data_IF_205165450615
#
_entry.id   IF_205165450615
#
_cell.length_a   1.000
_cell.length_b   1.000
_cell.length_c   1.000
_cell.angle_alpha   90.00
_cell.angle_beta   90.00
_cell.angle_gamma   90.00
#
_symmetry.space_group_name_H-M   'P 1'
#
loop_
_entity.id
_entity.type
_entity.pdbx_description
1 polymer ?
#
# COMPACT_ATOMS: atom_id res chain seq x y z
N UNK A 1 5.80 13.60 -12.24
CA UNK A 1 5.13 12.37 -12.27
C UNK A 1 5.72 12.10 -10.62
N UNK A 2 4.86 12.03 -9.68
CA UNK A 2 5.64 11.54 -8.40
C UNK A 2 6.99 10.47 -8.52
N UNK A 3 7.86 11.05 -8.02
CA UNK A 3 9.47 9.78 -8.05
C UNK A 3 8.78 8.90 -6.87
N UNK A 4 9.57 7.77 -7.40
CA UNK A 4 9.80 6.80 -6.83
C UNK A 4 10.46 7.03 -6.04
N UNK A 5 10.65 6.20 -5.19
CA UNK A 5 10.91 6.07 -3.78
C UNK A 5 10.81 4.78 -2.55
N UNK A 6 12.00 4.71 -2.53
CA UNK A 6 12.18 3.28 -1.55
C UNK A 6 12.46 3.45 0.03
N UNK A 7 12.31 2.80 1.30
CA UNK A 7 12.77 2.63 2.38
C UNK A 7 13.13 1.27 2.41
N UNK A 8 13.87 1.57 3.53
CA UNK A 8 14.23 -0.17 3.86
C UNK A 8 14.06 -0.29 5.78
N UNK A 9 13.90 -1.30 6.20
CA UNK A 9 13.97 -1.55 7.94
C UNK A 9 14.01 -3.06 7.72
N UNK A 10 15.32 -3.39 7.83
CA UNK A 10 15.81 -4.95 8.72
C UNK A 10 15.59 -5.58 7.26
N UNK A 11 14.55 -6.28 7.24
CA UNK A 11 14.41 -7.39 5.69
C UNK A 11 13.09 -7.00 5.04
N UNK A 12 12.69 -5.71 5.62
CA UNK A 12 10.91 -5.19 5.09
C UNK A 12 11.39 -4.01 4.21
N UNK A 13 11.04 -4.05 2.79
CA UNK A 13 11.11 -3.20 1.59
C UNK A 13 9.97 -2.55 1.43
N UNK A 14 10.13 -1.22 1.85
CA UNK A 14 8.43 -0.40 1.02
C UNK A 14 8.73 0.58 -0.13
N UNK A 15 8.05 0.77 -0.78
CA UNK A 15 8.32 0.88 -2.22
C UNK A 15 6.73 1.75 -3.08
N UNK A 16 7.52 2.86 -3.83
CA UNK A 16 6.19 3.63 -4.63
C UNK A 16 6.35 3.13 -5.99
N UNK A 17 6.94 2.23 -6.22
CA UNK A 17 7.09 1.96 -7.88
C UNK A 17 5.61 0.71 -8.12
N UNK A 18 4.82 1.49 -9.35
CA UNK A 18 3.57 0.52 -9.28
C UNK A 18 4.09 -0.99 -10.26
N UNK A 19 5.15 -0.65 -10.78
CA UNK A 19 4.97 -2.65 -11.47
C UNK A 19 5.60 -2.99 -10.29
N UNK A 20 5.63 -3.10 -8.73
CA UNK A 20 5.96 -3.94 -7.70
C UNK A 20 4.79 -4.30 -7.26
N UNK A 21 3.61 -3.75 -7.31
CA UNK A 21 2.46 -4.00 -6.82
C UNK A 21 2.05 -5.25 -7.18
N UNK A 22 1.92 -6.13 -6.01
CA UNK A 22 1.13 -7.23 -6.40
C UNK A 22 -0.72 -7.71 -6.18
N UNK A 23 -0.92 -6.95 -7.52
CA UNK A 23 -2.57 -6.79 -7.65
C UNK A 23 -3.18 -8.24 -6.64
N UNK A 24 -3.27 -9.29 -7.34
CA UNK A 24 -3.84 -10.23 -6.38
C UNK A 24 -3.78 -10.01 -5.00
N UNK A 25 -2.51 -9.95 -4.32
CA UNK A 25 -2.30 -9.86 -2.71
C UNK A 25 -2.99 -8.58 -2.13
N UNK A 26 -3.36 -7.63 -3.04
CA UNK A 26 -3.81 -6.35 -2.86
C UNK A 26 -5.33 -6.78 -2.69
N UNK A 27 -5.84 -6.96 -3.63
CA UNK A 27 -7.26 -7.50 -3.74
C UNK A 27 -7.80 -8.78 -2.49
N UNK A 28 -6.95 -9.85 -2.08
CA UNK A 28 -7.45 -10.52 -0.75
C UNK A 28 -6.65 -9.65 0.52
N UNK A 29 -6.31 -8.70 0.61
CA UNK A 29 -5.58 -7.40 1.65
C UNK A 29 -7.27 -6.90 1.96
N UNK A 30 -7.45 -6.31 0.48
CA UNK A 30 -9.02 -5.20 0.68
C UNK A 30 -10.53 -5.94 1.14
N UNK A 31 -10.48 -7.58 0.33
CA UNK A 31 -11.59 -8.08 0.63
C UNK A 31 -11.94 -8.32 2.24
N UNK A 32 -10.31 -8.58 2.86
CA UNK A 32 -10.40 -8.77 4.30
C UNK A 32 -11.13 -7.46 5.26
N UNK A 33 -11.06 -6.59 4.93
CA UNK A 33 -11.02 -5.34 5.57
C UNK A 33 -12.62 -4.74 5.17
N UNK A 34 -12.85 -3.91 6.95
CA UNK A 34 -14.15 -4.13 6.78
C UNK A 34 -14.86 -2.45 6.05
N UNK A 35 -13.64 -1.56 5.47
CA UNK A 35 -14.00 -0.60 4.31
C UNK A 35 -14.15 -0.74 2.84
N UNK A 36 -13.34 -1.92 2.61
CA UNK A 36 -13.30 -2.15 1.12
C UNK A 36 -13.57 -4.11 0.53
N UNK A 37 -13.76 -4.37 1.53
CA UNK A 37 -14.99 -6.04 1.15
C UNK A 37 -15.88 -6.07 0.28
N UNK A 38 -15.95 -5.20 0.01
CA UNK A 38 -17.56 -5.45 -1.51
C UNK A 38 -17.02 -4.78 -2.77
N UNK A 39 -15.76 -4.19 -2.50
CA UNK A 39 -15.43 -3.52 -3.77
C UNK A 39 -14.75 -4.47 -4.40
N UNK A 40 -15.36 -4.43 -5.95
CA UNK A 40 -14.78 -5.73 -7.13
C UNK A 40 -13.41 -5.41 -7.44
N UNK A 41 -12.98 -6.35 -8.18
CA UNK A 41 -11.87 -6.50 -8.55
C UNK A 41 -11.47 -5.26 -9.44
N UNK A 42 -11.84 -4.74 -10.89
CA UNK A 42 -11.48 -3.87 -11.42
C UNK A 42 -11.59 -2.65 -10.65
N UNK A 43 -12.40 -2.20 -9.84
CA UNK A 43 -12.45 -0.79 -9.29
C UNK A 43 -11.21 -1.16 -8.43
N UNK A 44 -10.50 -1.99 -7.61
CA UNK A 44 -9.52 -2.03 -6.98
C UNK A 44 -8.33 -1.75 -8.12
N UNK A 45 -7.82 -2.05 -9.42
CA UNK A 45 -7.29 -2.09 -10.12
C UNK A 45 -6.91 -0.64 -10.80
N UNK A 46 -8.18 -0.45 -10.86
CA UNK A 46 -8.72 1.29 -11.33
C UNK A 46 -8.02 2.07 -10.40
N UNK A 47 -8.28 2.05 -8.55
CA UNK A 47 -7.74 2.94 -7.64
C UNK A 47 -6.53 2.57 -7.87
N UNK A 48 -5.81 1.78 -7.70
CA UNK A 48 -4.37 1.44 -7.82
C UNK A 48 -3.71 2.45 -9.07
N UNK A 49 -3.85 2.54 -10.18
CA UNK A 49 -3.42 2.75 -11.20
C UNK A 49 -3.59 4.13 -10.94
N UNK A 50 -4.69 5.03 -10.31
CA UNK A 50 -4.49 6.36 -10.37
C UNK A 50 -4.18 6.61 -8.79
N UNK A 51 -3.51 5.85 -8.02
CA UNK A 51 -2.83 6.49 -6.65
C UNK A 51 -1.68 6.36 -6.62
N UNK A 52 -0.99 7.21 -5.48
CA UNK A 52 0.57 6.73 -4.79
C UNK A 52 0.47 5.70 -4.20
N UNK A 53 0.60 4.03 -4.54
CA UNK A 53 0.76 2.97 -3.60
C UNK A 53 2.49 2.99 -3.08
N UNK A 54 2.21 2.55 -1.66
CA UNK A 54 2.98 2.55 -0.63
C UNK A 54 3.19 0.98 -0.50
N UNK A 55 3.80 0.18 -1.35
CA UNK A 55 3.81 -1.52 -1.77
C UNK A 55 4.99 -2.10 -0.31
N UNK A 56 4.14 -2.44 0.64
CA UNK A 56 5.23 -3.28 1.77
C UNK A 56 5.65 -4.79 1.17
N UNK A 57 7.13 -4.74 1.64
CA UNK A 57 7.76 -6.14 1.34
C UNK A 57 8.16 -6.53 1.98
N UNK A 58 8.07 -8.26 2.34
CA UNK A 58 8.75 -9.23 3.38
C UNK A 58 9.60 -9.46 2.08
N UNK A 59 10.77 -9.45 1.73
CA UNK A 59 11.62 -10.45 0.74
C UNK A 59 11.29 -9.75 -0.29
N UNK A 60 10.03 -10.76 -1.54
CA UNK A 60 9.25 -10.83 -2.75
C UNK A 60 8.10 -10.92 -2.44
N UNK A 61 7.86 -10.83 -1.46
CA UNK A 61 5.87 -11.09 -0.91
C UNK A 61 5.56 -9.41 -0.33
N UNK A 62 4.69 -9.48 -1.22
CA UNK A 62 3.53 -7.72 -0.71
C UNK A 62 3.37 -8.24 0.45
N UNK A 63 3.32 -7.59 1.90
CA UNK A 63 2.90 -7.52 3.05
C UNK A 63 1.46 -6.62 3.54
N UNK A 64 1.68 -5.61 2.77
CA UNK A 64 1.11 -4.26 2.73
C UNK A 64 0.97 -3.23 2.00
N UNK A 65 -0.14 -2.55 2.67
CA UNK A 65 -0.55 -1.48 1.21
C UNK A 65 -1.22 -0.46 1.97
N UNK A 66 -0.93 0.61 1.62
CA UNK A 66 -1.06 1.84 1.63
C UNK A 66 -1.70 2.74 0.81
N UNK A 67 -2.53 3.73 0.40
CA UNK A 67 -2.81 4.45 -1.22
C UNK A 67 -2.71 5.82 -0.80
N UNK A 68 -2.47 6.78 -1.28
CA UNK A 68 -2.57 8.19 -1.31
C UNK A 68 -3.04 8.67 -2.42
N UNK A 69 -4.10 9.10 -2.64
CA UNK A 69 -5.20 9.68 -3.14
C UNK A 69 -4.55 11.41 -3.55
N UNK A 70 -3.68 11.79 -4.39
CA UNK A 70 -3.22 13.14 -4.19
C UNK A 70 -3.14 14.18 -5.31
N UNK A 71 -3.35 15.74 -5.57
CA UNK A 71 -3.20 16.21 -6.53
C UNK A 71 -1.58 16.44 -7.01
N UNK A 72 -0.88 16.63 -6.19
CA UNK A 72 0.67 16.39 -5.99
C UNK A 72 1.15 17.96 -5.72
N UNK A 73 0.39 18.63 -4.94
CA UNK A 73 0.53 19.70 -4.55
C UNK A 73 0.20 20.65 -2.98
N UNK A 74 -1.37 20.52 -3.53
CA UNK A 74 -1.99 20.94 -2.23
C UNK A 74 -2.73 19.93 -1.23
N UNK A 75 -2.90 18.69 -1.64
CA UNK A 75 -3.62 18.17 -0.93
C UNK A 75 -3.34 16.57 -1.14
N UNK A 76 -4.06 15.50 -0.12
CA UNK A 76 -3.52 14.32 0.03
C UNK A 76 -4.69 13.65 0.49
N UNK A 77 -5.18 12.58 0.45
CA UNK A 77 -5.92 11.93 1.19
C UNK A 77 -5.30 10.00 1.41
N UNK A 78 -4.75 10.16 2.82
CA UNK A 78 -4.70 8.66 2.53
C UNK A 78 -5.34 7.75 3.05
N UNK A 79 -5.39 6.50 2.61
CA UNK A 79 -6.62 5.29 2.49
C UNK A 79 -5.76 3.87 2.25
N UNK A 80 -6.96 2.76 2.21
CA UNK A 80 -6.35 1.31 1.98
C UNK A 80 -5.13 1.32 3.18
N UNK A 81 -4.90 1.40 4.24
CA UNK A 81 -3.52 1.24 5.02
C UNK A 81 -3.88 -0.01 5.39
N UNK A 82 -3.15 -1.21 5.13
CA UNK A 82 -3.40 -2.87 5.58
C UNK A 82 -1.96 -2.76 5.40
N UNK A 83 -1.73 -4.18 6.76
CA UNK A 83 -0.74 -5.13 7.15
C UNK A 83 -1.25 -6.70 6.88
N UNK A 84 -0.89 -7.26 6.37
CA UNK A 84 -1.25 -9.12 6.50
C UNK A 84 -0.73 -9.34 7.76
N UNK A 85 -1.65 -10.03 8.39
CA UNK A 85 -1.75 -10.47 9.77
C UNK A 85 -0.98 -10.83 10.48
N UNK A 86 -0.19 -11.89 10.00
CA UNK A 86 1.37 -12.59 10.42
C UNK A 86 2.46 -11.73 10.69
N UNK A 87 1.92 -10.20 9.81
CA UNK A 87 3.30 -9.75 9.74
C UNK A 87 2.60 -7.91 11.36
N UNK A 88 1.93 -7.79 11.95
CA UNK A 88 1.04 -7.18 13.05
C UNK A 88 1.54 -7.04 14.25
N UNK A 89 1.65 -6.24 15.14
CA UNK A 89 2.20 -5.96 16.15
C UNK A 89 3.91 -5.91 16.30
N UNK A 90 4.14 -5.51 14.61
CA UNK A 90 5.97 -5.27 15.09
C UNK A 90 6.27 -3.99 14.64
N UNK A 91 4.91 -2.94 14.59
CA UNK A 91 5.13 -1.97 14.11
C UNK A 91 5.07 -1.23 12.85
N UNK A 92 5.38 -2.11 12.01
CA UNK A 92 4.99 -1.60 10.47
C UNK A 92 4.25 -0.75 9.72
N UNK A 93 3.08 -1.20 10.42
CA UNK A 93 1.93 0.08 10.05
C UNK A 93 1.98 1.34 10.43
N UNK A 94 3.04 1.75 11.91
CA UNK A 94 3.62 3.07 11.87
C UNK A 94 4.75 3.28 11.00
N UNK A 95 5.18 2.80 10.41
CA UNK A 95 6.25 2.82 9.97
C UNK A 95 6.18 2.81 8.04
N UNK A 96 5.01 2.53 7.72
CA UNK A 96 4.39 2.82 6.62
C UNK A 96 3.88 4.10 6.98
N UNK A 97 3.23 4.20 7.66
CA UNK A 97 2.80 6.19 7.66
C UNK A 97 3.43 7.01 7.94
N UNK A 98 4.53 6.58 8.88
CA UNK A 98 5.82 6.85 8.96
C UNK A 98 7.03 7.73 7.58
N UNK A 99 6.49 6.50 6.41
CA UNK A 99 7.15 6.87 5.01
C UNK A 99 6.09 8.16 4.26
N UNK A 100 4.96 8.07 4.95
CA UNK A 100 4.20 8.96 3.57
C UNK A 100 4.25 10.53 4.40
N UNK A 101 4.14 10.62 5.32
CA UNK A 101 4.10 11.84 6.03
C UNK A 101 5.58 12.61 5.93
#
# INVERSE_FOLDING_TARGET
MLQIVQYKNGPFTLSTDPALVQVDRVCEFLARSYWANTRDRATIIKSLEHSLCFSLFHEQTQIGLARVVTDGATFAYLCDVFIDEEFRGQGLGKWLVKCIL
#
